data_IF_093486286239
#
_entry.id   IF_093486286239
#
_cell.length_a   1.000
_cell.length_b   1.000
_cell.length_c   1.000
_cell.angle_alpha   90.00
_cell.angle_beta   90.00
_cell.angle_gamma   90.00
#
_symmetry.space_group_name_H-M   'P 1'
#
loop_
_entity.id
_entity.type
_entity.pdbx_description
1 polymer ?
#
# COMPACT_ATOMS: atom_id res chain seq x y z
N UNK A 1 -23.92 -29.79 6.75
CA UNK A 1 -22.51 -30.06 6.10
C UNK A 1 -21.52 -29.83 6.63
N UNK A 2 -21.08 -28.62 6.88
CA UNK A 2 -19.68 -28.63 7.77
C UNK A 2 -19.61 -29.92 8.97
N UNK A 3 -20.13 -30.02 9.69
CA UNK A 3 -20.34 -30.55 10.69
C UNK A 3 -19.84 -32.31 10.22
N UNK A 4 -20.74 -32.80 9.31
CA UNK A 4 -20.71 -34.15 9.26
C UNK A 4 -19.57 -34.30 8.26
N UNK A 5 -18.59 -33.10 7.68
CA UNK A 5 -17.34 -33.43 6.61
C UNK A 5 -16.38 -33.16 7.66
N UNK A 6 -16.75 -32.15 8.87
CA UNK A 6 -15.17 -32.40 10.03
C UNK A 6 -14.48 -33.51 10.63
N UNK A 7 -15.73 -34.12 10.98
CA UNK A 7 -15.52 -34.78 11.71
C UNK A 7 -15.05 -36.49 10.68
N UNK A 8 -14.94 -36.40 9.61
CA UNK A 8 -14.35 -37.46 8.32
C UNK A 8 -12.71 -36.97 8.08
N UNK A 9 -12.96 -35.79 7.91
CA UNK A 9 -11.03 -35.08 7.66
C UNK A 9 -10.36 -34.69 8.78
N UNK A 10 -10.39 -35.86 9.63
CA UNK A 10 -9.24 -35.87 10.94
C UNK A 10 -7.93 -35.38 10.51
N UNK A 11 -7.37 -33.84 10.66
CA UNK A 11 -6.24 -33.43 10.53
C UNK A 11 -5.39 -34.02 11.75
N UNK A 12 -5.94 -34.91 12.59
CA UNK A 12 -5.17 -35.90 13.62
C UNK A 12 -4.59 -36.83 13.19
N UNK A 13 -4.68 -37.10 12.34
CA UNK A 13 -4.31 -38.42 11.34
C UNK A 13 -2.94 -38.10 10.43
N UNK A 14 -2.06 -39.47 10.43
CA UNK A 14 -0.95 -38.56 9.44
C UNK A 14 -1.51 -38.30 7.87
N UNK A 15 -2.44 -39.28 7.68
CA UNK A 15 -3.32 -39.21 6.57
C UNK A 15 -3.59 -37.77 6.00
N UNK A 16 -3.84 -36.92 7.25
CA UNK A 16 -4.65 -35.59 6.73
C UNK A 16 -3.93 -34.47 7.00
N UNK A 17 -2.62 -34.78 7.61
CA UNK A 17 -1.69 -33.76 7.37
C UNK A 17 -0.88 -34.10 6.47
N UNK A 18 -0.40 -34.92 5.76
CA UNK A 18 0.57 -35.16 4.35
C UNK A 18 -0.84 -34.66 3.57
N UNK A 19 -1.56 -34.64 3.28
CA UNK A 19 -2.59 -34.55 2.02
C UNK A 19 -2.59 -33.08 2.17
N UNK A 20 -2.92 -32.32 3.65
CA UNK A 20 -3.42 -30.66 3.35
C UNK A 20 -1.39 -30.31 3.18
N UNK A 21 -0.87 -30.85 3.61
CA UNK A 21 0.77 -30.61 3.35
C UNK A 21 0.59 -30.54 1.95
N UNK A 22 0.77 -31.70 1.14
CA UNK A 22 0.40 -31.55 -0.34
C UNK A 22 -0.14 -31.05 -0.94
N UNK A 23 -1.43 -30.50 -0.76
CA UNK A 23 -2.62 -29.18 -1.08
C UNK A 23 -1.86 -28.37 -1.01
N UNK A 24 -1.17 -27.61 -0.44
CA UNK A 24 -0.94 -26.68 -0.05
C UNK A 24 -0.05 -26.00 -0.59
N UNK A 25 1.22 -27.76 -0.83
CA UNK A 25 2.43 -27.31 -2.24
C UNK A 25 1.86 -26.96 -3.13
N UNK A 26 0.53 -27.98 -4.13
CA UNK A 26 0.07 -27.89 -4.94
C UNK A 26 -0.77 -26.47 -5.35
N UNK A 27 -1.12 -25.67 -4.40
CA UNK A 27 -1.51 -24.42 -4.30
C UNK A 27 -0.39 -23.01 -4.32
N UNK A 28 0.72 -23.48 -3.58
CA UNK A 28 2.02 -22.81 -4.16
C UNK A 28 2.40 -22.81 -6.00
N UNK A 29 2.29 -24.39 -5.66
CA UNK A 29 2.66 -24.22 -7.11
C UNK A 29 2.06 -23.75 -8.65
N UNK A 30 0.63 -23.58 -8.57
CA UNK A 30 -0.51 -22.99 -8.69
C UNK A 30 -0.16 -21.20 -9.10
N UNK A 31 0.13 -20.98 -7.64
CA UNK A 31 0.58 -19.17 -7.99
C UNK A 31 1.62 -19.11 -8.26
N UNK A 32 2.71 -19.61 -7.78
CA UNK A 32 3.92 -19.31 -8.85
C UNK A 32 4.01 -19.72 -10.44
N UNK A 33 2.83 -20.36 -11.03
CA UNK A 33 2.81 -21.22 -12.61
C UNK A 33 4.08 -22.10 -12.32
N UNK A 34 4.43 -22.80 -11.48
CA UNK A 34 5.53 -24.21 -11.40
C UNK A 34 4.44 -25.30 -11.38
N UNK A 35 4.23 -26.03 -13.06
CA UNK A 35 3.50 -26.97 -13.48
C UNK A 35 3.80 -28.38 -12.29
N UNK A 36 5.43 -28.58 -12.04
CA UNK A 36 5.89 -29.80 -11.05
C UNK A 36 4.95 -29.52 -9.89
N UNK A 37 5.13 -28.70 -9.05
CA UNK A 37 4.37 -28.68 -7.97
C UNK A 37 2.83 -28.99 -8.44
N UNK A 38 2.14 -29.11 -9.28
CA UNK A 38 0.58 -28.88 -9.21
C UNK A 38 0.84 -30.67 -8.98
N UNK A 39 1.57 -31.38 -9.22
CA UNK A 39 1.65 -33.25 -9.48
C UNK A 39 1.29 -33.67 -7.63
N UNK A 40 1.39 -32.45 -6.85
CA UNK A 40 1.29 -32.69 -5.47
C UNK A 40 -0.41 -32.55 -5.08
N UNK A 41 -1.17 -32.52 -5.82
CA UNK A 41 -2.63 -32.57 -5.59
C UNK A 41 -2.91 -33.74 -6.13
N UNK A 42 -3.35 -34.51 -6.75
CA UNK A 42 -3.25 -36.04 -7.19
C UNK A 42 -2.39 -36.81 -6.46
N UNK A 43 -1.10 -36.46 -5.98
CA UNK A 43 -0.56 -37.27 -4.50
C UNK A 43 -1.36 -37.21 -3.37
N UNK A 44 -2.05 -36.03 -2.82
CA UNK A 44 -2.51 -35.85 -1.77
C UNK A 44 -3.60 -36.63 -1.78
N UNK A 45 -4.45 -36.37 -3.08
CA UNK A 45 -5.71 -37.64 -3.25
C UNK A 45 -5.28 -39.23 -2.70
N UNK A 46 -4.27 -39.49 -3.38
CA UNK A 46 -3.73 -40.74 -3.20
C UNK A 46 -3.84 -41.13 -1.95
N UNK A 47 -2.72 -40.49 -1.18
CA UNK A 47 -2.84 -40.37 0.31
C UNK A 47 -3.30 -40.59 1.00
N UNK A 48 -4.83 -39.60 0.95
CA UNK A 48 -6.14 -39.76 1.65
C UNK A 48 -6.78 -41.16 1.31
N UNK A 49 -6.89 -41.59 0.13
CA UNK A 49 -7.47 -43.02 -0.26
C UNK A 49 -6.55 -44.39 0.30
N UNK A 50 -5.34 -43.65 0.09
CA UNK A 50 -4.10 -44.95 0.72
C UNK A 50 -4.42 -45.05 2.17
N UNK A 51 -4.33 -43.65 2.90
CA UNK A 51 -4.75 -43.62 3.98
C UNK A 51 -5.88 -44.28 5.08
N UNK A 52 -7.07 -44.75 3.99
CA UNK A 52 -8.31 -45.79 4.33
C UNK A 52 -7.43 -47.27 4.68
N UNK A 53 -6.61 -47.38 4.41
CA UNK A 53 -6.18 -49.32 4.11
C UNK A 53 -4.66 -49.31 4.85
N UNK A 54 -3.70 -48.09 4.35
CA UNK A 54 -2.03 -48.05 5.28
C UNK A 54 -2.83 -47.71 7.03
N UNK A 55 -2.05 -48.83 7.46
CA UNK A 55 -2.10 -48.72 9.12
C UNK A 55 -0.94 -47.35 9.53
N UNK A 56 0.11 -47.26 9.15
CA UNK A 56 0.99 -46.26 9.63
C UNK A 56 0.28 -44.94 9.43
N UNK A 57 -0.32 -44.87 8.25
CA UNK A 57 -1.33 -43.13 7.63
C UNK A 57 -2.39 -42.93 8.22
N UNK A 58 -2.71 -44.22 9.06
CA UNK A 58 -4.54 -44.19 10.14
C UNK A 58 -4.17 -44.11 11.54
N UNK A 59 -2.45 -43.94 11.96
CA UNK A 59 -1.95 -43.72 13.68
C UNK A 59 -2.35 -42.24 13.53
N UNK A 60 -3.00 -41.59 14.99
CA UNK A 60 -3.14 -39.91 15.31
C UNK A 60 -1.52 -39.29 15.52
N UNK A 61 -1.60 -38.76 14.97
CA UNK A 61 -0.48 -37.52 15.29
C UNK A 61 -0.44 -37.39 16.30
N UNK A 62 0.91 -37.70 17.28
CA UNK A 62 0.97 -37.38 18.68
C UNK A 62 0.72 -35.55 19.02
N UNK A 63 -0.31 -35.30 19.63
CA UNK A 63 -0.78 -34.11 20.25
C UNK A 63 0.72 -33.84 20.85
N UNK A 64 0.93 -32.58 20.65
CA UNK A 64 2.33 -31.96 21.19
C UNK A 64 1.62 -31.36 22.48
N UNK A 65 2.01 -32.08 23.47
CA UNK A 65 1.29 -31.28 25.35
C UNK A 65 1.31 -29.71 24.94
N UNK A 66 0.19 -29.59 25.31
CA UNK A 66 0.42 -27.76 25.69
C UNK A 66 1.03 -27.34 26.94
N UNK A 67 1.82 -26.98 26.87
CA UNK A 67 3.21 -26.14 27.50
C UNK A 67 2.16 -25.46 28.28
N UNK A 68 2.43 -25.46 29.86
CA UNK A 68 2.02 -24.94 30.84
C UNK A 68 2.03 -23.13 30.40
N UNK A 69 0.93 -22.30 30.59
CA UNK A 69 1.14 -21.12 29.81
C UNK A 69 2.39 -20.13 30.64
N UNK A 70 2.78 -20.37 31.43
CA UNK A 70 3.94 -19.68 32.24
C UNK A 70 4.92 -20.36 31.51
N UNK A 71 5.52 -21.21 31.10
CA UNK A 71 6.59 -22.09 29.89
C UNK A 71 6.29 -21.65 28.58
N UNK A 72 5.60 -20.49 28.09
CA UNK A 72 5.46 -20.02 26.80
C UNK A 72 6.58 -18.67 26.93
N UNK A 73 7.13 -18.99 25.26
CA UNK A 73 8.00 -17.53 25.17
C UNK A 73 7.37 -16.57 25.09
N UNK A 74 6.00 -16.01 24.89
CA UNK A 74 5.41 -15.03 25.55
C UNK A 74 4.74 -14.88 26.26
N UNK A 75 5.05 -15.37 27.49
CA UNK A 75 4.71 -15.35 28.93
C UNK A 75 6.19 -14.83 29.29
N UNK A 76 7.22 -15.22 29.23
CA UNK A 76 8.68 -15.17 29.14
C UNK A 76 9.35 -13.70 28.81
N UNK A 77 8.64 -13.61 28.00
CA UNK A 77 9.32 -12.37 27.32
C UNK A 77 8.33 -10.70 27.92
N UNK A 78 6.68 -11.03 28.29
CA UNK A 78 6.45 -10.12 28.90
C UNK A 78 7.19 -10.02 30.55
N UNK A 79 7.39 -10.99 30.78
CA UNK A 79 8.26 -10.75 32.16
C UNK A 79 9.70 -9.94 32.10
N UNK A 80 10.40 -9.91 30.50
CA UNK A 80 11.32 -9.60 30.56
C UNK A 80 10.67 -7.91 30.16
N UNK A 81 9.57 -7.86 29.61
CA UNK A 81 9.66 -6.57 29.45
C UNK A 81 9.11 -5.67 30.86
N UNK A 82 8.20 -7.01 31.42
CA UNK A 82 8.13 -5.90 33.15
C UNK A 82 9.07 -5.70 33.68
N UNK A 83 10.12 -6.08 33.84
CA UNK A 83 11.34 -6.25 34.23
C UNK A 83 12.00 -4.52 33.58
N UNK A 84 11.94 -4.06 32.88
CA UNK A 84 12.31 -3.52 32.51
C UNK A 84 11.78 -2.30 32.02
N UNK A 85 10.74 -1.82 32.35
CA UNK A 85 9.27 -1.36 31.04
C UNK A 85 10.19 0.25 30.66
N UNK A 86 10.74 0.93 31.86
CA UNK A 86 10.94 2.06 30.64
C UNK A 86 11.91 1.91 29.64
N UNK A 87 12.55 1.27 29.66
CA UNK A 87 14.18 0.05 28.79
C UNK A 87 13.28 -0.17 27.40
N UNK A 88 12.37 -0.67 27.72
CA UNK A 88 11.52 -1.28 27.08
C UNK A 88 10.43 -0.41 25.85
N UNK A 89 9.53 0.35 26.70
CA UNK A 89 9.24 1.46 26.03
C UNK A 89 10.15 2.53 25.38
N UNK A 90 11.36 3.22 25.84
CA UNK A 90 12.25 4.04 25.24
C UNK A 90 12.55 3.13 24.13
N UNK A 91 13.11 1.62 23.83
CA UNK A 91 13.76 0.76 22.92
C UNK A 91 12.82 0.92 21.85
N UNK A 92 11.73 0.40 22.23
CA UNK A 92 10.20 0.42 21.36
C UNK A 92 10.13 1.50 20.75
N UNK A 93 9.93 2.68 21.05
CA UNK A 93 9.36 3.80 20.83
C UNK A 93 10.57 4.37 19.98
N UNK A 94 11.91 4.07 20.09
CA UNK A 94 12.69 4.89 19.36
C UNK A 94 13.07 3.62 18.03
N UNK A 95 12.75 2.85 18.32
CA UNK A 95 12.60 1.71 17.06
C UNK A 95 11.32 1.85 15.93
N UNK A 96 10.63 2.00 16.21
CA UNK A 96 9.11 2.66 15.52
C UNK A 96 9.43 4.02 15.11
N UNK A 97 10.32 4.87 15.87
CA UNK A 97 10.40 6.28 15.59
C UNK A 97 11.34 6.14 13.85
N UNK A 98 12.40 5.35 14.61
CA UNK A 98 13.42 5.71 13.19
C UNK A 98 13.03 4.94 12.46
N UNK A 99 11.98 3.95 12.17
CA UNK A 99 11.48 3.04 11.03
C UNK A 99 10.24 4.34 10.38
N UNK A 100 9.65 4.94 11.53
CA UNK A 100 8.66 6.42 10.91
C UNK A 100 9.66 7.46 10.24
N UNK A 101 10.94 7.82 10.29
CA UNK A 101 11.28 8.65 9.52
C UNK A 101 10.95 9.08 8.20
N UNK A 102 11.67 8.16 7.59
CA UNK A 102 10.98 7.80 5.77
C UNK A 102 9.91 8.34 5.94
N UNK A 103 8.78 8.49 6.45
CA UNK A 103 7.26 8.98 5.92
C UNK A 103 7.46 10.49 5.37
N UNK A 104 8.23 11.28 6.02
CA UNK A 104 7.98 12.99 6.26
C UNK A 104 9.02 12.76 4.47
N UNK A 105 9.47 11.94 3.87
CA UNK A 105 10.00 11.94 2.23
C UNK A 105 9.27 11.68 1.41
N UNK A 106 7.76 10.94 1.85
CA UNK A 106 6.66 10.48 1.23
C UNK A 106 6.09 11.13 -0.09
N UNK A 107 6.55 10.68 -1.07
CA UNK A 107 5.46 11.96 -2.32
C UNK A 107 4.87 10.79 -2.64
N UNK A 108 3.50 11.67 -3.02
CA UNK A 108 2.16 10.95 -4.01
C UNK A 108 2.65 11.46 -5.20
N UNK A 109 1.93 9.88 -5.74
CA UNK A 109 2.32 10.13 -7.34
C UNK A 109 1.79 8.62 -8.23
N UNK A 110 1.57 8.72 -9.19
CA UNK A 110 1.48 7.55 -10.34
C UNK A 110 2.59 6.97 -10.77
N UNK A 111 2.81 5.55 -10.64
CA UNK A 111 3.72 4.90 -11.17
C UNK A 111 3.47 4.58 -12.68
N UNK A 112 4.56 4.70 -13.93
CA UNK A 112 4.62 4.40 -14.99
C UNK A 112 5.39 3.15 -15.95
N UNK A 113 4.85 2.99 -16.90
CA UNK A 113 5.85 1.52 -17.56
C UNK A 113 7.15 1.77 -17.09
N UNK A 114 7.75 2.89 -16.68
CA UNK A 114 9.47 2.94 -16.79
C UNK A 114 9.63 1.82 -15.21
N UNK A 115 8.19 1.55 -14.83
CA UNK A 115 7.96 0.94 -13.55
C UNK A 115 8.37 -0.91 -13.90
N UNK A 116 7.82 -1.10 -14.82
CA UNK A 116 7.60 -2.54 -15.40
C UNK A 116 9.21 -3.10 -15.74
N UNK A 117 9.19 -4.57 -15.69
CA UNK A 117 10.89 -5.21 -15.68
C UNK A 117 10.82 -5.29 -17.15
N UNK A 118 12.25 -4.78 -17.03
CA UNK A 118 13.22 -4.41 -18.47
C UNK A 118 12.94 -5.77 -19.87
N UNK A 119 12.37 -6.85 -19.18
CA UNK A 119 12.00 -7.78 -20.12
C UNK A 119 10.35 -7.08 -21.12
N UNK A 120 9.86 -6.66 -20.26
CA UNK A 120 8.22 -6.40 -21.25
C UNK A 120 8.53 -5.48 -22.25
N UNK A 121 7.79 -5.66 -23.12
CA UNK A 121 7.40 -5.16 -24.14
C UNK A 121 7.12 -3.84 -24.19
N UNK A 122 6.40 -3.15 -23.04
CA UNK A 122 5.74 -2.05 -22.83
C UNK A 122 7.49 -1.16 -22.31
N UNK A 123 7.79 -1.91 -21.53
CA UNK A 123 9.32 -1.22 -20.57
C UNK A 123 9.94 -0.67 -22.23
N UNK A 124 10.10 -1.96 -22.99
CA UNK A 124 11.27 -1.43 -23.69
C UNK A 124 10.81 -0.09 -24.98
N UNK A 125 9.35 -0.35 -25.22
CA UNK A 125 8.89 1.00 -26.10
C UNK A 125 8.91 2.20 -25.16
N UNK A 126 8.51 2.22 -24.02
CA UNK A 126 9.16 3.11 -23.29
C UNK A 126 10.57 3.71 -23.10
N UNK A 127 11.48 3.19 -23.03
CA UNK A 127 12.66 3.10 -23.07
C UNK A 127 12.86 3.63 -24.09
N UNK A 128 12.75 3.21 -25.45
CA UNK A 128 13.32 3.38 -26.81
C UNK A 128 12.37 4.75 -27.17
N UNK A 129 11.38 5.39 -26.81
CA UNK A 129 10.76 6.46 -26.84
C UNK A 129 11.44 7.35 -26.06
N UNK A 130 12.25 7.19 -24.51
CA UNK A 130 12.65 7.77 -23.80
C UNK A 130 14.17 8.53 -24.54
N UNK A 131 14.70 7.79 -24.74
CA UNK A 131 16.22 7.51 -26.03
C UNK A 131 16.11 8.28 -27.03
N UNK A 132 15.17 8.29 -28.11
CA UNK A 132 15.00 8.96 -29.13
C UNK A 132 13.80 10.09 -29.02
N UNK A 133 13.18 9.90 -28.29
CA UNK A 133 12.47 11.49 -28.26
C UNK A 133 12.54 12.73 -27.14
N UNK A 134 13.28 11.79 -25.85
CA UNK A 134 13.31 12.18 -24.88
C UNK A 134 12.37 11.89 -23.55
N UNK A 135 12.80 12.57 -22.31
CA UNK A 135 11.86 11.12 -21.01
C UNK A 135 10.39 11.61 -21.10
N UNK A 136 9.96 12.59 -21.65
CA UNK A 136 8.90 13.49 -21.70
C UNK A 136 8.53 13.26 -22.37
N UNK A 137 8.48 12.41 -23.36
CA UNK A 137 7.57 12.40 -24.33
C UNK A 137 6.58 10.81 -24.13
N UNK A 138 6.69 10.33 -23.00
CA UNK A 138 6.41 9.47 -22.41
C UNK A 138 5.09 9.86 -21.78
N UNK A 139 4.78 11.13 -21.53
CA UNK A 139 3.40 12.12 -20.71
C UNK A 139 3.49 13.60 -21.30
N UNK A 140 3.15 13.64 -22.27
CA UNK A 140 2.86 14.66 -22.95
C UNK A 140 1.67 15.30 -22.17
N UNK A 141 1.36 16.51 -22.23
CA UNK A 141 0.59 17.47 -21.38
C UNK A 141 -0.16 17.71 -22.84
N UNK A 142 -1.35 18.26 -22.24
CA UNK A 142 -2.72 18.93 -23.15
C UNK A 142 -2.85 20.35 -22.72
N UNK A 143 -2.88 21.04 -23.65
CA UNK A 143 -3.59 22.40 -22.91
C UNK A 143 -4.80 22.66 -24.00
N UNK A 144 -5.82 22.93 -23.63
CA UNK A 144 -7.10 23.33 -24.11
C UNK A 144 -7.45 24.67 -23.76
N UNK A 145 -7.78 25.43 -24.76
CA UNK A 145 -8.73 26.53 -24.75
C UNK A 145 -10.07 26.36 -25.75
N UNK A 146 -11.27 27.21 -25.06
CA UNK A 146 -12.42 27.55 -25.98
C UNK A 146 -12.11 29.05 -26.27
N UNK A 147 -12.50 29.02 -27.93
CA UNK A 147 -12.59 29.95 -28.73
C UNK A 147 -14.08 31.04 -28.71
N UNK A 148 -13.95 31.94 -28.00
CA UNK A 148 -15.06 33.30 -28.22
C UNK A 148 -15.35 33.39 -30.05
N UNK A 149 -16.64 33.74 -30.04
CA UNK A 149 -17.06 33.32 -31.90
C UNK A 149 -16.25 34.57 -32.36
N UNK A 150 -15.42 34.40 -33.25
CA UNK A 150 -15.10 35.02 -34.43
C UNK A 150 -13.54 35.82 -33.48
N UNK A 151 -13.09 34.51 -33.08
CA UNK A 151 -11.51 35.22 -32.21
C UNK A 151 -10.16 34.76 -32.94
N UNK A 152 -9.52 35.61 -32.63
CA UNK A 152 -8.29 35.18 -33.83
C UNK A 152 -7.29 34.73 -33.54
N UNK A 153 -6.92 33.62 -34.05
CA UNK A 153 -6.07 32.71 -33.68
C UNK A 153 -4.82 33.47 -33.90
N UNK A 154 -4.27 34.40 -34.48
CA UNK A 154 -2.97 35.00 -34.09
C UNK A 154 -2.75 35.71 -32.48
N UNK A 155 -4.11 35.44 -32.00
CA UNK A 155 -3.83 36.01 -30.24
C UNK A 155 -3.24 35.00 -29.51
N UNK A 156 -3.21 33.52 -30.07
CA UNK A 156 -3.06 32.80 -29.29
C UNK A 156 -1.37 32.82 -29.20
N UNK A 157 -0.71 32.63 -30.11
CA UNK A 157 0.75 32.92 -30.37
C UNK A 157 1.31 32.98 -29.13
N UNK A 158 0.96 34.47 -27.82
CA UNK A 158 1.56 34.56 -27.21
C UNK A 158 1.55 33.48 -26.25
N UNK A 159 0.30 33.10 -25.98
CA UNK A 159 0.15 31.52 -24.96
C UNK A 159 1.31 30.72 -25.31
N UNK A 160 1.70 30.25 -26.89
CA UNK A 160 2.30 29.19 -26.84
C UNK A 160 3.62 29.57 -26.87
N UNK A 161 4.46 30.66 -26.53
CA UNK A 161 5.73 31.28 -27.07
C UNK A 161 5.96 31.50 -25.20
N UNK A 162 5.17 31.61 -24.38
CA UNK A 162 5.11 31.74 -22.84
C UNK A 162 5.33 29.97 -22.45
N UNK A 163 4.54 29.05 -22.94
CA UNK A 163 5.01 28.02 -22.46
C UNK A 163 5.77 27.15 -23.20
N UNK A 164 6.29 27.66 -23.96
CA UNK A 164 7.75 27.11 -24.94
C UNK A 164 9.24 27.54 -24.22
N UNK A 165 8.61 28.59 -23.42
CA UNK A 165 9.70 29.44 -22.94
C UNK A 165 9.89 28.80 -21.53
N UNK A 166 9.06 28.23 -20.52
CA UNK A 166 9.19 27.08 -19.29
C UNK A 166 10.12 26.34 -19.50
N UNK A 167 11.26 26.56 -18.44
CA UNK A 167 12.77 25.43 -18.33
C UNK A 167 11.77 24.34 -18.62
N UNK A 168 10.57 24.03 -17.84
CA UNK A 168 10.39 22.64 -17.74
C UNK A 168 9.79 21.64 -19.23
N UNK A 169 9.69 22.46 -20.35
CA UNK A 169 8.93 22.05 -21.42
C UNK A 169 10.07 22.42 -22.52
N UNK A 170 10.10 21.26 -23.48
CA UNK A 170 10.88 20.87 -24.66
C UNK A 170 10.55 21.64 -25.60
N UNK A 171 9.08 21.11 -25.67
CA UNK A 171 8.38 21.58 -27.26
C UNK A 171 7.04 21.68 -27.02
N UNK A 172 6.10 22.80 -27.59
CA UNK A 172 4.64 22.78 -27.71
C UNK A 172 4.61 22.72 -28.78
N UNK A 173 3.46 22.38 -29.65
CA UNK A 173 2.97 21.78 -30.88
C UNK A 173 2.38 23.13 -30.89
N UNK A 174 1.81 23.62 -32.39
CA UNK A 174 0.93 24.39 -32.78
C UNK A 174 -0.10 24.46 -32.19
N UNK A 175 -1.15 25.46 -32.48
CA UNK A 175 -2.49 25.27 -31.81
C UNK A 175 -3.30 24.32 -33.09
N UNK A 176 -4.14 23.71 -32.67
CA UNK A 176 -4.71 22.64 -33.49
C UNK A 176 -6.27 22.83 -33.19
N UNK A 177 -6.92 23.32 -34.02
CA UNK A 177 -8.19 23.34 -33.85
C UNK A 177 -9.11 22.83 -34.01
N UNK A 178 -10.39 22.65 -33.00
CA UNK A 178 -11.55 21.23 -33.11
C UNK A 178 -12.04 21.27 -34.69
N UNK A 179 -11.98 22.15 -35.67
CA UNK A 179 -12.97 22.10 -36.88
C UNK A 179 -10.82 22.29 -37.88
N UNK A 180 -10.31 20.91 -38.23
CA UNK A 180 -9.02 21.16 -39.74
C UNK A 180 -10.10 21.82 -40.89
N UNK A 181 -10.97 21.77 -41.10
CA UNK A 181 -11.66 22.41 -42.63
C UNK A 181 -11.70 23.74 -42.97
N UNK A 182 -12.16 24.23 -41.40
CA UNK A 182 -13.25 25.30 -41.39
C UNK A 182 -11.93 26.05 -40.25
N UNK A 183 -11.05 26.19 -40.05
CA UNK A 183 -10.42 27.12 -38.72
C UNK A 183 -11.23 28.10 -38.23
N UNK A 184 -11.92 29.08 -39.13
CA UNK A 184 -12.43 30.14 -38.95
C UNK A 184 -13.60 30.04 -37.93
N UNK A 185 -14.09 28.73 -38.21
CA UNK A 185 -15.14 28.26 -37.31
C UNK A 185 -15.06 27.14 -35.96
N UNK A 186 -13.48 27.25 -35.60
CA UNK A 186 -13.06 26.78 -34.77
C UNK A 186 -13.83 27.43 -33.42
N UNK A 187 -14.44 25.98 -32.41
CA UNK A 187 -14.49 26.76 -31.18
C UNK A 187 -13.78 26.24 -30.10
N UNK A 188 -12.81 25.58 -30.31
CA UNK A 188 -11.84 25.46 -29.28
C UNK A 188 -10.74 25.25 -30.45
N UNK A 189 -9.63 25.14 -29.30
CA UNK A 189 -7.97 24.41 -29.96
C UNK A 189 -7.39 23.97 -29.21
N UNK A 190 -6.29 22.79 -29.13
CA UNK A 190 -5.45 22.36 -28.37
C UNK A 190 -4.25 22.31 -28.78
N UNK A 191 -3.25 22.36 -27.79
CA UNK A 191 -1.67 22.02 -27.79
C UNK A 191 -1.40 20.67 -27.25
N UNK A 192 -0.20 20.14 -27.55
CA UNK A 192 0.50 18.97 -27.10
C UNK A 192 2.20 19.96 -26.84
N UNK A 193 1.99 19.50 -25.33
CA UNK A 193 3.23 19.93 -24.63
C UNK A 193 4.10 18.82 -24.24
N UNK A 194 5.29 18.96 -24.74
CA UNK A 194 6.09 17.70 -24.53
C UNK A 194 7.15 18.68 -23.13
N UNK A 195 7.50 18.08 -22.01
CA UNK A 195 8.10 18.17 -20.68
C UNK A 195 9.46 17.63 -20.65
N UNK A 196 10.34 18.32 -20.14
CA UNK A 196 11.84 17.93 -20.18
C UNK A 196 12.52 16.38 -19.54
N UNK A 197 11.46 16.07 -18.49
CA UNK A 197 11.49 15.14 -17.88
C UNK A 197 10.32 13.65 -18.03
N UNK A 198 10.67 12.79 -17.52
CA UNK A 198 9.55 11.63 -17.32
C UNK A 198 8.41 11.59 -16.57
N UNK A 199 7.48 11.17 -16.58
CA UNK A 199 5.80 11.52 -16.53
C UNK A 199 5.85 11.60 -14.71
N UNK A 200 7.00 10.01 -14.07
CA UNK A 200 7.04 10.72 -12.77
C UNK A 200 7.95 10.63 -11.79
N UNK A 201 8.56 11.87 -12.69
CA UNK A 201 9.44 12.90 -11.96
C UNK A 201 8.93 13.85 -11.38
N UNK A 202 9.35 14.55 -10.19
CA UNK A 202 9.45 15.21 -9.39
C UNK A 202 8.93 16.86 -10.45
N UNK A 203 10.31 16.65 -11.16
CA UNK A 203 10.06 18.09 -11.79
C UNK A 203 9.26 18.39 -12.77
N UNK A 204 8.26 16.76 -13.32
CA UNK A 204 7.24 17.08 -14.42
C UNK A 204 6.08 17.42 -13.62
N UNK A 205 5.51 17.36 -12.24
CA UNK A 205 5.05 17.77 -11.12
C UNK A 205 5.04 19.40 -10.93
N UNK A 206 6.70 19.65 -10.69
CA UNK A 206 6.76 21.14 -10.83
C UNK A 206 6.48 22.06 -11.42
N UNK A 207 6.60 21.15 -13.25
CA UNK A 207 6.54 22.04 -14.27
C UNK A 207 4.80 22.32 -14.33
N UNK A 208 3.66 21.16 -14.11
CA UNK A 208 3.02 21.00 -14.36
C UNK A 208 2.20 22.75 -13.47
N UNK A 209 2.57 22.63 -11.73
CA UNK A 209 1.98 23.56 -11.14
C UNK A 209 3.03 25.04 -11.42
N UNK A 210 3.89 25.19 -12.44
CA UNK A 210 4.50 26.23 -12.23
C UNK A 210 3.31 26.67 -13.90
N UNK A 211 3.14 26.17 -14.87
CA UNK A 211 3.04 26.36 -15.53
C UNK A 211 1.18 26.73 -15.35
N UNK A 212 0.13 25.81 -14.54
CA UNK A 212 -1.17 26.74 -13.90
C UNK A 212 -1.03 28.56 -12.83
N UNK A 213 0.34 27.76 -12.29
CA UNK A 213 -0.12 29.31 -11.11
C UNK A 213 1.14 30.34 -11.75
N UNK A 214 1.51 30.43 -12.83
CA UNK A 214 2.41 31.51 -12.72
C UNK A 214 2.46 31.60 -14.57
N UNK A 215 2.42 30.71 -15.33
CA UNK A 215 2.80 30.76 -16.84
C UNK A 215 1.47 31.71 -17.53
N UNK A 216 0.92 30.18 -17.56
CA UNK A 216 -1.14 30.74 -18.08
C UNK A 216 -1.70 31.60 -17.71
N UNK A 217 -1.82 31.98 -16.36
CA UNK A 217 -2.52 33.22 -16.21
C UNK A 217 -2.03 34.18 -16.23
N UNK A 218 -1.19 34.55 -16.65
CA UNK A 218 -0.03 35.69 -17.22
C UNK A 218 -0.30 36.11 -18.85
N UNK A 219 -0.61 34.89 -19.97
CA UNK A 219 -1.09 34.54 -20.57
C UNK A 219 -2.06 34.59 -21.19
N UNK A 220 -3.18 33.86 -20.23
CA UNK A 220 -4.30 34.33 -20.66
C UNK A 220 -4.92 35.67 -20.68
N UNK A 221 -4.54 36.33 -19.24
CA UNK A 221 -4.82 38.23 -19.31
C UNK A 221 -4.53 38.72 -20.48
N UNK A 222 -3.55 38.00 -21.01
CA UNK A 222 -2.85 38.89 -22.41
C UNK A 222 -3.57 38.50 -23.95
N UNK A 223 -3.56 37.08 -24.08
CA UNK A 223 -4.94 36.82 -25.01
C UNK A 223 -6.24 36.75 -25.03
N UNK A 224 -6.97 37.35 -23.50
CA UNK A 224 -8.35 37.57 -23.09
C UNK A 224 -8.85 36.08 -23.34
N UNK A 225 -7.96 34.82 -23.65
CA UNK A 225 -8.76 33.75 -23.46
C UNK A 225 -8.35 32.33 -22.31
N UNK A 226 -9.33 31.92 -21.43
CA UNK A 226 -8.91 30.91 -20.37
C UNK A 226 -8.01 29.28 -21.25
N UNK A 227 -7.04 29.02 -20.77
CA UNK A 227 -6.43 27.70 -20.71
C UNK A 227 -6.53 26.77 -19.81
N UNK A 228 -6.99 25.53 -19.85
CA UNK A 228 -6.47 24.26 -18.89
C UNK A 228 -5.87 23.45 -19.47
N UNK A 229 -4.96 23.01 -18.50
CA UNK A 229 -3.96 21.91 -19.04
C UNK A 229 -4.41 20.83 -18.11
N UNK A 230 -4.39 19.47 -18.92
CA UNK A 230 -5.12 18.57 -19.06
C UNK A 230 -4.25 17.52 -19.36
N UNK A 231 -4.40 16.32 -19.55
CA UNK A 231 -3.65 15.01 -20.06
C UNK A 231 -3.15 13.74 -19.14
N UNK A 232 -2.51 12.75 -19.09
CA UNK A 232 -2.51 11.87 -18.27
C UNK A 232 -1.81 12.35 -16.75
N UNK A 233 -0.52 13.26 -17.26
CA UNK A 233 0.06 13.33 -16.13
C UNK A 233 -0.71 14.87 -14.92
N UNK A 234 -0.94 15.49 -15.53
CA UNK A 234 -1.75 16.48 -15.04
C UNK A 234 -3.01 16.15 -14.53
N UNK A 235 -3.87 14.93 -15.14
CA UNK A 235 -5.04 14.47 -13.83
C UNK A 235 -4.38 13.78 -13.35
N UNK A 236 -3.18 13.17 -12.93
CA UNK A 236 -2.60 12.38 -12.05
C UNK A 236 -2.23 13.21 -11.12
N UNK A 237 -1.58 14.67 -11.36
CA UNK A 237 -1.55 15.44 -10.03
C UNK A 237 -2.23 15.79 -9.46
N UNK A 238 -3.49 15.88 -10.03
CA UNK A 238 -4.51 16.71 -9.50
C UNK A 238 -5.25 16.06 -8.51
N UNK A 239 -5.29 14.46 -9.20
CA UNK A 239 -5.78 13.30 -8.35
C UNK A 239 -4.72 12.87 -6.82
N UNK A 240 -3.95 12.77 -7.12
CA UNK A 240 -3.00 13.06 -5.62
C UNK A 240 -3.06 14.36 -4.86
N UNK A 241 -2.74 14.96 -5.40
CA UNK A 241 -3.01 16.37 -4.63
C UNK A 241 -4.37 16.32 -3.90
N UNK A 242 -5.74 15.77 -4.44
CA UNK A 242 -7.04 15.52 -3.98
C UNK A 242 -6.61 14.93 -2.65
N UNK A 243 -6.41 13.76 -3.20
CA UNK A 243 -6.26 12.48 -2.29
C UNK A 243 -5.14 13.00 -0.96
N UNK A 244 -4.21 13.71 -1.22
CA UNK A 244 -3.36 14.13 0.07
C UNK A 244 -4.00 15.21 0.33
N UNK A 245 -4.97 15.92 0.42
CA UNK A 245 -5.54 17.01 1.37
C UNK A 245 -6.63 16.27 1.85
N UNK A 246 -7.21 15.23 1.41
CA UNK A 246 -8.20 14.50 1.86
C UNK A 246 -7.55 13.06 3.02
N UNK A 247 -6.25 12.63 3.40
CA UNK A 247 -5.74 11.82 3.97
C UNK A 247 -5.89 12.25 5.64
N UNK A 248 -5.68 14.04 6.03
CA UNK A 248 -6.01 14.13 7.20
C UNK A 248 -7.27 14.10 7.77
N UNK A 249 -8.43 14.07 7.14
CA UNK A 249 -9.82 14.02 7.32
C UNK A 249 -10.25 12.34 7.53
N UNK A 250 -9.77 11.95 6.39
CA UNK A 250 -9.83 10.44 6.80
C UNK A 250 -9.12 9.82 8.08
N UNK A 251 -8.22 10.04 8.12
CA UNK A 251 -7.03 9.20 9.63
C UNK A 251 -7.61 10.15 10.65
N UNK A 252 -8.09 11.24 10.73
CA UNK A 252 -8.54 12.04 11.88
C UNK A 252 -10.24 11.65 12.24
N UNK A 253 -10.81 10.96 11.17
CA UNK A 253 -12.87 10.39 11.19
C UNK A 253 -12.58 8.80 12.14
N UNK A 254 -11.32 8.21 11.50
CA UNK A 254 -11.28 6.94 11.98
C UNK A 254 -10.46 7.04 13.21
N UNK A 255 -9.51 7.27 13.54
CA UNK A 255 -9.17 7.62 14.80
C UNK A 255 -9.52 8.56 15.79
N UNK A 256 -10.50 9.45 15.62
CA UNK A 256 -11.58 9.86 16.77
C UNK A 256 -12.59 8.72 16.91
N UNK A 257 -13.60 7.97 15.68
CA UNK A 257 -14.12 7.01 15.75
C UNK A 257 -14.08 5.89 16.81
N UNK A 258 -12.62 5.39 16.59
CA UNK A 258 -11.94 4.13 17.49
C UNK A 258 -11.66 4.29 18.37
N UNK A 259 -11.25 5.82 19.08
CA UNK A 259 -10.97 6.54 20.48
C UNK A 259 -12.47 6.52 21.22
N UNK A 260 -13.62 6.88 20.35
CA UNK A 260 -15.25 7.14 20.97
C UNK A 260 -15.69 5.74 21.46
N UNK A 261 -15.61 4.59 20.72
CA UNK A 261 -15.64 2.83 21.08
C UNK A 261 -14.95 2.44 21.52
N UNK A 262 -13.50 2.54 21.92
CA UNK A 262 -12.70 2.23 23.04
C UNK A 262 -12.90 2.76 24.06
N UNK A 263 -12.94 4.13 24.39
CA UNK A 263 -14.16 4.87 25.69
C UNK A 263 -15.00 3.92 25.81
N UNK A 264 -16.27 3.75 25.47
CA UNK A 264 -17.24 3.03 25.57
C UNK A 264 -16.81 1.91 26.01
N UNK A 265 -16.14 1.01 25.30
CA UNK A 265 -16.14 -0.29 25.81
C UNK A 265 -15.30 -0.36 27.18
N UNK A 266 -14.01 0.42 27.34
CA UNK A 266 -13.31 0.14 28.55
C UNK A 266 -13.48 1.01 29.47
N UNK A 267 -14.50 1.80 29.25
CA UNK A 267 -14.62 3.07 30.47
C UNK A 267 -13.94 3.90 30.73
N UNK A 268 -13.08 4.43 29.77
CA UNK A 268 -11.08 4.64 30.82
C UNK A 268 -10.70 5.53 29.27
N UNK A 269 -10.47 7.03 29.46
CA UNK A 269 -9.78 7.72 28.69
C UNK A 269 -8.70 7.31 28.01
N UNK A 270 -7.81 6.77 29.18
CA UNK A 270 -6.12 6.28 28.80
C UNK A 270 -6.37 5.54 28.04
N UNK A 271 -6.75 4.40 28.07
CA UNK A 271 -6.68 2.79 27.29
C UNK A 271 -7.14 3.75 25.19
N UNK A 272 -8.19 4.40 25.35
CA UNK A 272 -8.11 4.82 24.27
C UNK A 272 -7.00 6.13 23.50
N UNK A 273 -6.59 6.54 24.36
CA UNK A 273 -5.52 7.33 24.29
C UNK A 273 -3.98 6.75 24.14
N UNK A 274 -4.03 6.14 24.66
CA UNK A 274 -2.82 4.80 24.45
C UNK A 274 -2.52 4.16 23.47
N UNK A 275 -3.99 3.30 22.70
CA UNK A 275 -4.04 2.92 21.61
C UNK A 275 -3.79 3.66 20.32
N UNK A 276 -4.51 4.93 20.27
CA UNK A 276 -4.32 6.21 19.27
C UNK A 276 -2.91 6.28 18.67
N UNK A 277 -2.22 6.61 20.29
CA UNK A 277 -0.56 7.05 19.80
C UNK A 277 0.10 6.07 19.62
N UNK A 278 0.31 4.23 20.14
CA UNK A 278 0.83 3.21 19.44
C UNK A 278 0.15 3.12 18.22
N UNK A 279 -0.84 3.07 17.85
CA UNK A 279 -0.92 2.70 16.65
C UNK A 279 -0.78 3.69 15.51
N UNK A 280 -1.12 5.22 15.67
CA UNK A 280 -0.14 5.97 14.96
C UNK A 280 1.16 5.63 14.95
N UNK A 281 1.58 5.53 15.65
CA UNK A 281 3.17 5.59 16.08
C UNK A 281 3.68 4.00 14.97
N UNK A 282 2.79 2.94 15.10
CA UNK A 282 3.25 1.63 14.48
C UNK A 282 2.62 1.91 12.67
N UNK A 283 1.43 2.73 12.25
CA UNK A 283 1.37 3.58 11.03
C UNK A 283 2.44 4.29 10.09
N UNK A 284 2.66 4.84 11.25
CA UNK A 284 3.83 6.22 10.96
C UNK A 284 5.30 4.88 10.30
N UNK A 285 5.50 3.81 11.07
CA UNK A 285 6.55 2.56 10.86
C UNK A 285 5.96 2.39 9.69
N UNK A 286 5.52 1.58 9.47
CA UNK A 286 4.86 1.03 8.05
C UNK A 286 5.03 1.83 6.88
N UNK A 287 4.46 3.16 7.00
CA UNK A 287 4.29 3.53 6.27
C UNK A 287 6.31 4.31 5.67
N UNK A 288 6.92 4.30 6.75
CA UNK A 288 8.51 4.86 6.80
C UNK A 288 9.06 3.71 6.03
N UNK A 289 8.51 2.02 6.35
CA UNK A 289 9.30 1.17 5.40
C UNK A 289 8.62 1.44 4.02
N UNK A 290 7.14 1.48 3.92
CA UNK A 290 7.04 1.46 2.44
C UNK A 290 7.85 2.58 1.55
N UNK A 291 8.26 3.81 2.51
CA UNK A 291 8.95 4.98 1.10
C UNK A 291 10.75 4.39 1.05
N UNK A 292 11.06 3.56 2.15
CA UNK A 292 12.01 3.16 2.80
C UNK A 292 12.82 2.31 1.23
N UNK A 293 11.78 0.94 1.38
CA UNK A 293 11.17 0.15 0.18
C UNK A 293 11.08 0.60 -1.56
N UNK A 294 10.56 1.09 -1.73
CA UNK A 294 10.19 1.61 -3.02
C UNK A 294 9.71 2.78 -3.52
N UNK A 295 10.42 3.91 -2.89
CA UNK A 295 10.60 5.11 -2.69
C UNK A 295 12.21 5.55 -3.41
N UNK A 296 12.94 4.93 -1.85
CA UNK A 296 14.41 5.20 -1.98
C UNK A 296 15.28 4.07 -2.00
N UNK A 297 14.38 2.75 -2.60
CA UNK A 297 15.27 1.77 -2.74
C UNK A 297 15.67 0.70 -2.01
N UNK A 298 15.60 0.86 -0.53
CA UNK A 298 16.42 -0.12 0.13
C UNK A 298 16.16 -1.32 -0.33
N UNK A 299 17.20 -2.29 -0.71
CA UNK A 299 17.27 -3.81 -0.89
C UNK A 299 16.91 -3.80 -2.27
N UNK A 300 16.94 -2.78 -3.36
CA UNK A 300 16.78 -2.72 -4.88
C UNK A 300 17.69 -3.95 -5.45
N UNK A 301 18.61 -4.07 -5.07
CA UNK A 301 19.59 -4.81 -5.46
C UNK A 301 19.34 -6.34 -4.71
N UNK A 302 18.59 -6.65 -4.09
CA UNK A 302 17.84 -8.09 -3.35
C UNK A 302 16.81 -8.19 -4.19
N UNK A 303 16.00 -7.11 -4.47
CA UNK A 303 14.53 -7.35 -4.72
C UNK A 303 14.57 -7.29 -6.18
N UNK A 304 15.28 -6.03 -6.97
CA UNK A 304 14.71 -6.02 -8.33
C UNK A 304 13.70 -4.59 -8.70
N UNK A 305 13.24 -4.13 -7.31
CA UNK A 305 11.99 -3.41 -7.30
C UNK A 305 12.51 -1.81 -7.91
N UNK A 306 12.18 -1.45 -8.89
CA UNK A 306 12.29 0.05 -9.57
C UNK A 306 11.72 0.91 -8.34
N UNK A 307 12.23 1.97 -8.13
CA UNK A 307 12.18 3.21 -7.71
C UNK A 307 10.61 3.75 -8.15
N UNK A 308 10.00 4.17 -7.09
CA UNK A 308 9.03 5.14 -7.71
C UNK A 308 8.19 5.63 -6.50
N UNK A 309 7.45 6.86 -6.91
CA UNK A 309 6.10 7.06 -6.14
C UNK A 309 5.60 6.10 -6.00
N UNK A 310 4.59 6.92 -4.38
CA UNK A 310 3.75 5.94 -3.85
C UNK A 310 2.44 6.21 -4.13
N UNK A 311 1.47 5.50 -4.77
CA UNK A 311 0.53 5.56 -5.12
C UNK A 311 -0.58 6.50 -4.23
N UNK A 312 -1.37 7.13 -5.08
CA UNK A 312 -2.17 8.05 -3.63
C UNK A 312 -3.14 7.66 -2.56
N UNK A 313 -3.59 6.24 -3.43
CA UNK A 313 -4.78 5.39 -2.82
C UNK A 313 -3.64 4.79 -1.90
N UNK A 314 -2.82 4.42 -1.83
CA UNK A 314 -1.82 2.60 -1.06
C UNK A 314 -1.71 4.07 0.59
N UNK A 315 -1.73 4.52 1.05
CA UNK A 315 -1.71 5.30 2.11
C UNK A 315 -2.97 4.93 2.88
N UNK A 316 -4.52 5.15 1.66
CA UNK A 316 -5.82 5.32 2.67
C UNK A 316 -6.17 3.80 2.86
N UNK A 317 -5.49 3.13 2.04
CA UNK A 317 -5.76 1.17 2.17
C UNK A 317 -5.05 1.27 2.87
N UNK A 318 -3.96 1.37 3.03
CA UNK A 318 -2.73 0.85 3.94
C UNK A 318 -3.14 1.17 4.79
N UNK A 319 -3.49 2.33 5.66
CA UNK A 319 -4.22 2.47 6.86
C UNK A 319 -5.82 1.83 6.82
N UNK A 320 -6.47 1.80 6.32
CA UNK A 320 -7.65 1.00 6.77
C UNK A 320 -7.65 -0.36 6.95
N UNK A 321 -6.53 -1.37 6.56
CA UNK A 321 -6.39 -2.41 6.78
C UNK A 321 -5.71 -2.76 8.01
N UNK A 322 -4.29 -2.01 8.28
CA UNK A 322 -2.98 -2.27 9.09
C UNK A 322 -3.99 -1.87 10.16
N UNK A 323 -4.36 -0.51 10.52
CA UNK A 323 -5.63 0.15 11.79
C UNK A 323 -6.52 -1.09 11.73
N UNK A 324 -7.02 -1.12 11.25
CA UNK A 324 -7.84 -2.22 11.67
C UNK A 324 -7.93 -3.37 11.94
N UNK A 325 -6.97 -4.18 11.71
CA UNK A 325 -6.51 -5.25 12.28
C UNK A 325 -5.54 -5.29 13.36
N UNK A 326 -4.44 -3.66 13.66
CA UNK A 326 -4.44 -3.82 14.76
C UNK A 326 -5.12 -3.37 15.62
N UNK A 327 -6.25 -2.70 15.28
CA UNK A 327 -7.43 -2.29 16.27
C UNK A 327 -8.04 -3.46 17.42
N UNK A 328 -8.48 -4.55 16.38
CA UNK A 328 -9.13 -6.09 16.50
C UNK A 328 -8.42 -6.82 17.31
N UNK A 329 -6.84 -6.36 17.39
CA UNK A 329 -6.33 -7.54 18.61
C UNK A 329 -6.06 -6.70 19.35
N UNK A 330 -6.13 -5.90 19.61
CA UNK A 330 -5.44 -4.92 20.76
C UNK A 330 -6.81 -5.13 21.81
N UNK A 331 -7.83 -4.61 21.08
CA UNK A 331 -9.19 -5.04 21.69
C UNK A 331 -9.36 -6.36 22.64
N UNK A 332 -9.41 -7.54 21.73
CA UNK A 332 -8.89 -8.74 21.87
C UNK A 332 -8.03 -9.01 23.75
N UNK A 333 -6.63 -8.45 23.20
CA UNK A 333 -5.92 -8.39 24.19
C UNK A 333 -6.15 -7.57 25.82
N UNK A 334 -6.68 -6.37 25.36
CA UNK A 334 -6.73 -5.97 26.38
C UNK A 334 -8.53 -6.46 27.26
N UNK A 335 -9.21 -7.16 26.39
CA UNK A 335 -10.59 -7.65 27.04
C UNK A 335 -10.17 -8.76 27.53
N UNK A 336 -8.87 -9.46 27.47
CA UNK A 336 -8.66 -10.93 27.89
C UNK A 336 -7.61 -10.23 29.09
N UNK A 337 -6.84 -9.30 29.21
CA UNK A 337 -6.20 -8.68 29.92
C UNK A 337 -7.00 -8.55 31.64
N UNK A 338 -7.90 -7.77 31.14
CA UNK A 338 -8.77 -7.19 31.70
C UNK A 338 -10.08 -8.52 32.81
N UNK A 339 -10.06 -9.16 31.85
CA UNK A 339 -10.48 -10.53 32.31
C UNK A 339 -9.87 -11.57 33.98
N UNK A 340 -8.58 -11.24 33.21
CA UNK A 340 -7.17 -12.36 34.08
C UNK A 340 -7.39 -11.12 35.41
N UNK A 341 -7.67 -9.46 35.12
CA UNK A 341 -7.46 -8.85 36.29
C UNK A 341 -8.43 -8.98 37.38
N UNK A 342 -9.63 -9.25 36.94
CA UNK A 342 -10.82 -9.66 37.58
C UNK A 342 -10.55 -10.92 38.09
N UNK A 343 -10.47 -11.77 37.84
CA UNK A 343 -9.83 -13.38 38.45
C UNK A 343 -8.42 -12.69 39.70
N UNK A 344 -7.70 -12.67 39.03
CA UNK A 344 -6.41 -12.21 39.97
C UNK A 344 -6.40 -10.88 41.12
N UNK A 345 -6.97 -9.75 40.69
CA UNK A 345 -6.75 -8.29 41.32
C UNK A 345 -5.03 -8.13 41.30
N UNK A 346 -4.47 -8.74 40.51
CA UNK A 346 -3.03 -8.47 40.80
C UNK A 346 -2.73 -8.40 39.02
N UNK A 347 -2.17 -6.87 38.55
CA UNK A 347 -1.92 -5.83 37.24
C UNK A 347 -1.02 -6.48 37.00
N UNK A 348 0.34 -7.41 37.35
CA UNK A 348 1.76 -7.59 36.48
C UNK A 348 1.15 -8.92 36.03
N UNK A 349 0.44 -10.18 37.30
CA UNK A 349 0.10 -11.28 36.58
C UNK A 349 -1.06 -11.38 35.61
N UNK A 350 -1.40 -10.28 35.64
CA UNK A 350 -2.86 -10.36 34.53
C UNK A 350 -2.03 -10.23 33.07
N UNK A 351 -1.20 -8.85 32.88
CA UNK A 351 -0.71 -8.31 31.86
C UNK A 351 -0.08 -9.67 31.30
N UNK A 352 0.72 -10.28 32.34
CA UNK A 352 1.71 -11.70 31.37
C UNK A 352 0.85 -12.62 31.23
N UNK A 353 -0.42 -13.13 31.63
CA UNK A 353 -0.71 -14.28 31.26
C UNK A 353 -1.99 -13.82 30.56
N UNK A 354 -2.34 -12.96 30.42
CA UNK A 354 -3.66 -12.33 28.83
C UNK A 354 -2.57 -12.36 27.94
N UNK A 355 -1.50 -11.89 27.53
CA UNK A 355 -0.48 -12.15 27.01
C UNK A 355 -0.09 -13.34 26.54
N UNK A 356 0.28 -14.10 27.30
CA UNK A 356 0.43 -15.47 26.82
C UNK A 356 -1.05 -16.05 26.25
N UNK A 357 -1.99 -15.87 26.82
CA UNK A 357 -3.05 -16.45 26.23
C UNK A 357 -3.34 -16.58 25.09
N UNK A 358 -3.27 -14.79 24.56
CA UNK A 358 -3.44 -14.19 23.35
C UNK A 358 -2.50 -14.58 22.42
N UNK A 359 -1.34 -14.39 22.55
CA UNK A 359 -0.26 -14.81 21.84
C UNK A 359 0.08 -15.59 20.20
N UNK A 360 -0.79 -16.85 20.77
CA UNK A 360 -1.01 -17.93 19.97
C UNK A 360 -1.67 -17.41 18.78
N UNK A 361 -2.89 -16.81 18.93
CA UNK A 361 -4.22 -16.43 18.28
C UNK A 361 -3.66 -15.29 17.17
N UNK A 362 -2.85 -14.26 18.22
CA UNK A 362 -2.23 -12.94 17.57
C UNK A 362 -0.90 -13.50 16.59
N UNK A 363 -0.43 -14.25 16.84
CA UNK A 363 0.93 -15.04 16.01
C UNK A 363 0.61 -15.54 14.88
N UNK A 364 -0.48 -16.44 15.04
CA UNK A 364 -1.22 -17.20 14.16
C UNK A 364 -1.91 -16.69 13.00
N UNK A 365 -2.90 -15.34 13.40
CA UNK A 365 -3.41 -14.46 12.57
C UNK A 365 -2.31 -13.09 11.78
N UNK A 366 -1.31 -13.09 12.41
CA UNK A 366 0.10 -12.00 11.50
C UNK A 366 0.54 -13.23 10.71
N UNK A 367 1.20 -14.50 11.21
CA UNK A 367 1.74 -15.34 9.69
C UNK A 367 0.63 -15.68 8.76
N UNK A 368 -0.68 -15.78 9.23
CA UNK A 368 -1.87 -15.75 7.73
C UNK A 368 -1.74 -14.44 6.52
N UNK A 369 -1.57 -13.58 7.23
CA UNK A 369 -1.21 -12.10 6.95
C UNK A 369 -0.32 -11.61 5.49
N UNK A 370 0.61 -12.46 6.55
CA UNK A 370 2.23 -12.29 6.17
C UNK A 370 1.94 -13.26 4.69
N UNK A 371 1.25 -14.30 4.72
CA UNK A 371 1.01 -15.20 3.36
C UNK A 371 0.30 -14.75 2.58
N UNK A 372 -0.72 -14.42 3.34
CA UNK A 372 -1.91 -13.31 2.41
C UNK A 372 -1.95 -11.90 1.38
N UNK A 373 -0.72 -11.34 2.34
CA UNK A 373 -0.68 -10.14 1.77
C UNK A 373 1.29 -10.13 0.63
N UNK A 374 1.91 -10.81 0.80
CA UNK A 374 3.09 -11.55 0.48
C UNK A 374 2.53 -12.62 -0.88
N UNK A 375 1.62 -13.45 -1.17
CA UNK A 375 0.71 -13.34 -2.23
C UNK A 375 0.70 -13.08 -3.22
N UNK A 376 1.02 -11.32 -3.25
CA UNK A 376 0.29 -10.53 -3.86
C UNK A 376 1.67 -9.86 -4.88
N UNK A 377 2.87 -10.28 -4.36
CA UNK A 377 4.13 -9.66 -4.55
C UNK A 377 4.72 -10.94 -5.60
N UNK A 378 3.72 -11.85 -5.62
CA UNK A 378 4.34 -13.18 -6.65
C UNK A 378 3.37 -12.92 -7.78
#
# INVERSE_FOLDING_TARGET
>A
LLGFAGERVELTRWRGLIAAGLAALALVGAGLNFTPLLLAFPVAVVVLIAGFFAGPLKREVPMRRQKPLRETIAYRWSRVVQRHPWASVFIGALLLIGMALPVFGLRLGFSDEGNFPENTTTRKAYDLLAEGFGPGFNGPFLMVAELPDGFDAEALAPIQAAVQDDPGVVFVTPATPNDEKDPAAATAVQWVIIPTSSPQAEETTDTVNRLRAETLPAAERAAGVDVALTGSVPVQVDFSEYLASRLPYFFGAVLALSFLLLMAVFRSLLVPLKAVVMNLLSMGAAYGLVVALFQWGWFNGITGIQTGPIEPFVPMMLFAIVFGLSMDYEVFLLSRVREEWQHTGDSHTSVADGLAATAKVITAAAAIMVFVFGSFVL
#
